data_IF_612390397300
#
_entry.id   IF_612390397300
#
_cell.length_a   1.000
_cell.length_b   1.000
_cell.length_c   1.000
_cell.angle_alpha   90.00
_cell.angle_beta   90.00
_cell.angle_gamma   90.00
#
_symmetry.space_group_name_H-M   'P 1'
#
loop_
_entity.id
_entity.type
_entity.pdbx_description
1 polymer ?
#
# COMPACT_ATOMS: atom_id res chain seq x y z
N UNK A 1 19.07 -32.24 21.25
CA UNK A 1 18.70 -31.43 22.31
C UNK A 1 18.91 -30.05 22.13
N UNK A 2 20.66 -30.09 22.37
CA UNK A 2 20.78 -28.21 22.02
C UNK A 2 20.94 -27.37 20.96
N UNK A 3 21.12 -28.50 19.35
CA UNK A 3 21.15 -27.88 18.04
C UNK A 3 19.36 -27.33 17.63
N UNK A 4 18.34 -27.83 18.46
CA UNK A 4 16.87 -27.92 18.87
C UNK A 4 16.61 -26.51 19.05
N UNK A 5 17.18 -26.71 20.22
CA UNK A 5 17.02 -25.01 21.19
C UNK A 5 18.15 -23.79 20.62
N UNK A 6 19.36 -23.99 19.99
CA UNK A 6 19.62 -22.83 19.58
C UNK A 6 18.71 -22.17 18.09
N UNK A 7 18.65 -23.22 17.36
CA UNK A 7 17.23 -22.89 15.89
C UNK A 7 16.32 -22.28 16.38
N UNK A 8 16.22 -22.83 17.62
CA UNK A 8 14.53 -22.37 17.35
C UNK A 8 14.77 -20.64 18.55
N UNK A 9 15.67 -20.47 19.18
CA UNK A 9 16.35 -19.28 19.28
C UNK A 9 16.17 -18.17 18.39
N UNK A 10 17.55 -18.15 17.31
CA UNK A 10 17.73 -17.88 16.55
C UNK A 10 16.44 -17.49 15.41
N UNK A 11 15.06 -18.42 15.52
CA UNK A 11 14.07 -17.92 14.96
C UNK A 11 13.03 -17.17 15.38
N UNK A 12 13.60 -17.29 16.77
CA UNK A 12 12.78 -15.83 17.72
C UNK A 12 13.29 -14.46 17.70
N UNK A 13 14.44 -14.85 17.65
CA UNK A 13 15.32 -13.29 17.02
C UNK A 13 14.87 -12.40 15.66
N UNK A 14 15.08 -13.56 14.69
CA UNK A 14 14.55 -13.33 13.32
C UNK A 14 13.53 -12.35 13.59
N UNK A 15 12.76 -12.92 14.12
CA UNK A 15 11.26 -12.91 14.35
C UNK A 15 10.79 -11.68 14.86
N UNK A 16 11.72 -11.05 15.57
CA UNK A 16 11.79 -9.75 16.49
C UNK A 16 12.40 -8.93 16.25
N UNK A 17 13.43 -8.80 15.14
CA UNK A 17 14.60 -8.48 14.73
C UNK A 17 13.24 -7.62 13.10
N UNK A 18 13.08 -8.85 12.67
CA UNK A 18 12.04 -8.15 11.62
C UNK A 18 10.12 -7.59 12.22
N UNK A 19 9.79 -7.54 13.15
CA UNK A 19 9.06 -6.89 13.95
C UNK A 19 9.78 -5.58 14.09
N UNK A 20 10.78 -5.28 14.15
CA UNK A 20 11.40 -4.32 14.95
C UNK A 20 11.46 -3.53 13.71
N UNK A 21 12.02 -4.00 12.35
CA UNK A 21 11.74 -3.45 11.50
C UNK A 21 10.43 -2.63 10.84
N UNK A 22 9.40 -3.16 10.68
CA UNK A 22 8.36 -2.64 11.21
C UNK A 22 7.94 -2.06 11.61
N UNK A 23 8.17 -1.82 12.77
CA UNK A 23 7.33 -0.65 13.52
C UNK A 23 8.30 0.48 13.20
N UNK A 24 9.81 -0.02 12.90
CA UNK A 24 10.35 1.33 12.56
C UNK A 24 9.98 1.84 11.76
N UNK A 25 9.66 1.38 10.61
CA UNK A 25 9.23 1.88 9.22
C UNK A 25 7.88 2.59 9.42
N UNK A 26 6.98 1.99 10.08
CA UNK A 26 5.83 2.47 10.72
C UNK A 26 5.81 4.30 11.03
N UNK A 27 6.95 4.00 11.89
CA UNK A 27 6.54 5.71 12.57
C UNK A 27 7.50 6.37 11.64
N UNK A 28 8.21 6.06 10.98
CA UNK A 28 8.87 6.62 9.91
C UNK A 28 7.66 7.08 9.15
N UNK A 29 6.89 6.09 8.62
CA UNK A 29 6.02 6.69 7.78
C UNK A 29 4.43 7.14 8.35
N UNK A 30 4.50 7.10 9.37
CA UNK A 30 3.56 8.48 10.82
C UNK A 30 3.79 9.97 10.75
N UNK A 31 5.33 9.84 10.32
CA UNK A 31 5.85 11.38 10.39
C UNK A 31 5.35 11.83 9.01
N UNK A 32 5.60 11.26 7.67
CA UNK A 32 4.69 11.81 6.76
C UNK A 32 3.58 12.38 6.88
N UNK A 33 3.33 13.51 5.85
CA UNK A 33 2.03 13.95 6.13
C UNK A 33 1.05 13.49 5.14
N UNK A 34 0.36 12.66 5.78
CA UNK A 34 -0.28 11.63 5.05
C UNK A 34 -1.53 12.48 4.36
N UNK A 35 -1.94 12.61 2.85
CA UNK A 35 -2.85 12.94 2.65
C UNK A 35 -4.15 12.95 2.80
N UNK A 36 -4.81 13.00 3.95
CA UNK A 36 -5.94 12.68 4.84
C UNK A 36 -7.21 13.25 4.23
N UNK A 37 -6.91 14.02 3.46
CA UNK A 37 -8.31 14.88 2.04
C UNK A 37 -7.80 14.15 1.02
N UNK A 38 -8.90 14.26 0.21
CA UNK A 38 -8.58 14.14 -1.51
C UNK A 38 -8.42 15.42 -2.31
N UNK A 39 -7.23 15.69 -2.61
CA UNK A 39 -6.72 16.38 -3.43
C UNK A 39 -6.63 16.11 -5.39
N UNK A 40 -7.56 16.98 -5.92
CA UNK A 40 -7.92 16.61 -7.18
C UNK A 40 -6.47 16.63 -8.18
N UNK A 41 -5.89 17.72 -7.88
CA UNK A 41 -3.97 17.33 -8.87
C UNK A 41 -3.35 16.37 -8.50
N UNK A 42 -3.51 16.15 -7.17
CA UNK A 42 -2.71 14.82 -7.21
C UNK A 42 -3.32 13.39 -7.46
N UNK A 43 -4.47 13.31 -7.01
CA UNK A 43 -5.36 12.33 -7.76
C UNK A 43 -5.36 12.15 -9.43
N UNK A 44 -5.48 13.41 -10.24
CA UNK A 44 -4.77 13.23 -11.61
C UNK A 44 -3.58 12.91 -12.27
N UNK A 45 -2.69 13.33 -11.03
CA UNK A 45 -1.20 13.21 -11.40
C UNK A 45 -1.13 11.44 -10.87
N UNK A 46 -1.79 10.37 -10.29
CA UNK A 46 -1.45 9.60 -10.17
C UNK A 46 -2.34 8.62 -11.42
N UNK A 47 -2.96 9.21 -11.90
CA UNK A 47 -3.80 8.32 -12.71
C UNK A 47 -2.41 8.06 -14.28
N UNK A 48 -2.49 6.47 -14.32
CA UNK A 48 -1.85 6.42 -16.03
C UNK A 48 -2.07 6.45 -17.13
N UNK A 49 -3.68 6.16 -17.31
CA UNK A 49 -4.45 5.95 -18.33
C UNK A 49 -5.95 6.01 -18.09
N UNK A 50 -6.90 6.18 -19.02
CA UNK A 50 -8.15 6.24 -18.91
C UNK A 50 -8.83 5.92 -20.23
N UNK A 51 -9.39 4.87 -19.77
CA UNK A 51 -10.53 4.22 -20.84
C UNK A 51 -11.55 4.26 -20.79
N UNK A 52 -12.39 4.99 -21.93
CA UNK A 52 -13.76 5.19 -22.33
C UNK A 52 -14.22 3.87 -23.24
N UNK A 53 -14.97 2.64 -22.41
CA UNK A 53 -15.68 1.99 -23.12
C UNK A 53 -16.83 2.24 -23.45
N UNK A 54 -17.97 3.37 -23.24
CA UNK A 54 -19.29 3.78 -22.94
C UNK A 54 -19.34 4.85 -21.85
N UNK A 55 -20.23 5.56 -22.22
CA UNK A 55 -20.62 7.02 -21.69
C UNK A 55 -21.48 6.21 -20.02
N UNK A 56 -21.27 5.00 -19.83
CA UNK A 56 -21.67 4.63 -18.43
C UNK A 56 -20.54 3.68 -17.85
N UNK A 57 -19.28 3.38 -18.71
CA UNK A 57 -18.29 2.76 -18.55
C UNK A 57 -16.90 3.58 -18.42
N UNK A 58 -16.55 4.21 -17.73
CA UNK A 58 -14.98 4.46 -17.37
C UNK A 58 -14.10 3.91 -16.67
N UNK A 59 -12.95 3.50 -17.01
CA UNK A 59 -11.94 2.99 -16.40
C UNK A 59 -10.57 3.47 -16.14
N UNK A 60 -10.01 3.95 -14.91
CA UNK A 60 -9.34 4.66 -14.27
C UNK A 60 -8.01 3.46 -14.18
N UNK A 61 -6.94 3.83 -14.68
CA UNK A 61 -5.68 3.03 -14.39
C UNK A 61 -5.00 4.11 -13.25
N UNK A 62 -4.55 3.24 -12.07
CA UNK A 62 -3.65 4.01 -11.45
C UNK A 62 -1.86 3.66 -11.96
N UNK A 63 -0.74 4.57 -11.79
CA UNK A 63 0.50 3.94 -11.91
C UNK A 63 0.63 2.91 -10.86
N UNK A 64 0.18 2.80 -10.01
CA UNK A 64 0.25 1.89 -8.92
C UNK A 64 -0.03 0.56 -9.39
N UNK A 65 -0.81 0.34 -10.75
CA UNK A 65 -1.58 -0.46 -11.23
C UNK A 65 -2.96 -1.23 -10.80
N UNK A 66 -3.06 -0.29 -9.65
CA UNK A 66 -4.94 -0.30 -9.71
C UNK A 66 -5.81 0.60 -10.48
N UNK A 67 -6.77 0.11 -10.28
CA UNK A 67 -8.36 0.08 -11.30
C UNK A 67 -8.99 0.87 -10.77
N UNK A 68 -10.04 2.03 -11.07
CA UNK A 68 -11.44 2.25 -10.56
C UNK A 68 -12.22 2.65 -11.49
N UNK A 69 -13.25 1.61 -11.54
CA UNK A 69 -14.53 1.77 -12.31
C UNK A 69 -15.50 3.07 -12.38
N UNK A 70 -15.97 3.77 -12.69
CA UNK A 70 -16.55 5.26 -12.36
C UNK A 70 -18.13 4.38 -12.19
N UNK A 71 -18.56 4.47 -10.56
CA UNK A 71 -19.96 3.64 -10.99
C UNK A 71 -21.40 5.16 -11.53
N UNK A 72 -22.22 4.37 -11.64
CA UNK A 72 -23.30 5.49 -12.13
C UNK A 72 -23.86 6.01 -11.08
N UNK A 73 -24.22 7.20 -10.58
CA UNK A 73 -25.27 7.77 -10.20
C UNK A 73 -26.48 7.80 -10.52
N UNK A 74 -27.33 6.56 -9.92
CA UNK A 74 -28.47 6.47 -10.59
C UNK A 74 -30.06 7.47 -9.74
#
# INVERSE_FOLDING_TARGET
MKAQSEKVMQEMTDKEVRKGAVIRFWKEFEKLNFLTEFDDLLWVSLVDALTVYSKEKILFTFRDGNTIELPLET
#
